data_IF_017451241102
#
_entry.id   IF_017451241102
#
_cell.length_a   1.000
_cell.length_b   1.000
_cell.length_c   1.000
_cell.angle_alpha   90.00
_cell.angle_beta   90.00
_cell.angle_gamma   90.00
#
_symmetry.space_group_name_H-M   'P 1'
#
loop_
_entity.id
_entity.type
_entity.pdbx_description
1 polymer ?
#
# COMPACT_ATOMS: atom_id res chain seq x y z
N UNK A 1 9.59 0.41 -15.53
CA UNK A 1 8.11 0.68 -14.00
C UNK A 1 7.02 0.49 -15.03
N UNK A 2 6.71 0.89 -15.96
CA UNK A 2 4.93 0.88 -16.91
C UNK A 2 5.31 -0.61 -17.51
N UNK A 3 5.74 -0.90 -17.85
CA UNK A 3 4.94 -2.85 -18.43
C UNK A 3 4.92 -3.43 -16.97
N UNK A 4 6.02 -3.50 -16.13
CA UNK A 4 5.77 -4.40 -14.71
C UNK A 4 4.69 -3.74 -14.11
N UNK A 5 3.98 -2.64 -13.77
CA UNK A 5 2.81 -1.90 -13.47
C UNK A 5 1.69 -2.39 -14.36
N UNK A 6 1.97 -2.51 -15.48
CA UNK A 6 0.92 -2.70 -16.38
C UNK A 6 0.83 -4.07 -16.52
N UNK A 7 1.62 -4.97 -15.95
CA UNK A 7 1.44 -6.80 -15.97
C UNK A 7 0.79 -6.99 -14.42
N UNK A 8 1.80 -6.18 -13.53
CA UNK A 8 0.72 -6.60 -12.39
C UNK A 8 -0.84 -6.27 -12.11
N UNK A 9 -1.47 -5.35 -12.70
CA UNK A 9 -2.97 -4.52 -12.88
C UNK A 9 -3.27 -5.44 -13.68
N UNK A 10 -3.02 -5.92 -14.69
CA UNK A 10 -3.70 -7.10 -15.52
C UNK A 10 -3.58 -8.54 -14.81
N UNK A 11 -2.72 -8.77 -14.05
CA UNK A 11 -3.12 -9.73 -13.00
C UNK A 11 -3.97 -9.48 -12.03
N UNK A 12 -3.89 -8.35 -11.42
CA UNK A 12 -4.88 -8.68 -10.14
C UNK A 12 -6.16 -8.04 -10.87
N UNK A 13 -6.75 -7.69 -12.33
CA UNK A 13 -8.00 -7.41 -12.69
C UNK A 13 -8.45 -8.57 -12.86
N UNK A 14 -7.86 -9.82 -13.34
CA UNK A 14 -8.04 -11.34 -13.54
C UNK A 14 -8.69 -11.89 -11.96
N UNK A 15 -8.51 -11.17 -11.00
CA UNK A 15 -8.58 -11.88 -9.35
C UNK A 15 -9.83 -11.40 -9.26
N UNK A 16 -9.84 -10.06 -9.46
CA UNK A 16 -11.45 -9.06 -8.81
C UNK A 16 -12.27 -8.48 -10.08
N UNK A 17 -13.47 -8.18 -10.40
CA UNK A 17 -14.28 -8.09 -10.95
C UNK A 17 -14.36 -6.21 -11.27
N UNK A 18 -14.03 -5.51 -10.05
CA UNK A 18 -14.48 -4.44 -10.00
C UNK A 18 -13.12 -4.15 -9.25
N UNK A 19 -13.22 -2.41 -9.63
CA UNK A 19 -12.02 -1.33 -9.00
C UNK A 19 -12.36 -0.93 -7.29
N UNK A 20 -11.10 -1.47 -6.48
CA UNK A 20 -11.32 -1.11 -5.15
C UNK A 20 -11.76 0.53 -4.95
N UNK A 21 -12.93 0.92 -4.14
CA UNK A 21 -13.26 2.78 -3.54
C UNK A 21 -12.26 3.00 -3.15
N UNK A 22 -11.36 2.32 -2.41
CA UNK A 22 -9.97 2.47 -1.53
C UNK A 22 -9.31 0.92 -1.72
N UNK A 23 -7.87 2.09 -1.02
CA UNK A 23 -6.70 0.67 -1.08
C UNK A 23 -6.29 1.41 0.41
N UNK A 24 -5.96 0.17 1.31
CA UNK A 24 -5.84 0.54 2.73
C UNK A 24 -4.67 0.26 3.55
N UNK A 25 -3.35 0.72 3.21
CA UNK A 25 -1.70 -0.15 3.60
C UNK A 25 -2.12 0.16 4.79
N UNK A 26 -1.58 -1.25 5.90
CA UNK A 26 -1.58 -1.50 7.16
C UNK A 26 -0.10 -1.68 7.65
N UNK A 27 -0.10 -0.66 8.66
CA UNK A 27 0.87 -0.69 9.24
C UNK A 27 1.75 -1.99 10.29
N UNK A 28 2.74 -1.93 11.16
CA UNK A 28 2.95 -2.90 11.82
C UNK A 28 2.14 -2.86 12.95
N UNK A 29 1.31 -4.15 13.45
CA UNK A 29 0.28 -4.50 14.28
C UNK A 29 -0.82 -4.11 13.99
N UNK A 30 -1.19 -3.61 12.42
CA UNK A 30 -2.40 -3.52 12.40
C UNK A 30 -3.17 -4.49 11.03
N UNK A 31 -2.75 -5.62 11.12
CA UNK A 31 -2.83 -6.98 9.84
C UNK A 31 -4.16 -7.34 10.24
N UNK A 32 -4.66 -7.50 11.50
CA UNK A 32 -6.06 -8.13 11.48
C UNK A 32 -7.10 -7.71 10.99
N UNK A 33 -7.17 -6.31 10.99
CA UNK A 33 -7.97 -5.51 9.85
C UNK A 33 -8.52 -6.03 8.83
N UNK A 34 -7.48 -6.78 7.87
CA UNK A 34 -7.63 -7.17 6.57
C UNK A 34 -8.00 -9.07 6.93
N UNK A 35 -8.22 -9.70 8.04
CA UNK A 35 -8.66 -10.97 8.53
C UNK A 35 -10.09 -10.53 8.40
N UNK A 36 -10.72 -9.08 8.89
CA UNK A 36 -11.95 -8.78 9.61
C UNK A 36 -13.03 -8.63 7.85
N UNK A 37 -12.33 -8.53 6.94
CA UNK A 37 -13.25 -8.43 5.62
C UNK A 37 -14.39 -9.06 5.02
N UNK A 38 -15.16 -8.69 5.01
CA UNK A 38 -16.22 -9.90 4.05
C UNK A 38 -15.75 -10.25 2.81
N UNK A 39 -15.96 -11.50 1.85
CA UNK A 39 -16.00 -11.65 0.99
C UNK A 39 -14.41 -12.15 0.17
N UNK A 40 -13.96 -12.14 0.94
CA UNK A 40 -11.86 -11.68 0.73
C UNK A 40 -11.46 -12.80 -0.02
N UNK A 41 -11.09 -11.86 -1.01
CA UNK A 41 -9.64 -12.57 -1.46
C UNK A 41 -8.35 -12.13 -1.44
N UNK A 42 -7.55 -12.79 -1.10
CA UNK A 42 -6.18 -12.70 -0.29
C UNK A 42 -4.68 -13.11 -1.30
N UNK A 43 -4.53 -12.52 -1.91
CA UNK A 43 -3.07 -12.49 -2.98
C UNK A 43 -1.70 -12.35 -1.97
N UNK A 44 -0.85 -13.40 -2.10
CA UNK A 44 0.42 -13.21 -1.99
C UNK A 44 1.15 -12.46 -2.75
N UNK A 45 2.00 -11.49 -2.15
CA UNK A 45 2.99 -10.76 -3.12
C UNK A 45 3.71 -11.12 -3.76
N UNK A 46 4.57 -12.71 -3.16
CA UNK A 46 5.10 -13.05 -4.43
C UNK A 46 4.44 -13.69 -5.71
N UNK A 47 3.16 -13.46 -5.68
CA UNK A 47 2.41 -14.33 -6.86
C UNK A 47 2.31 -12.92 -7.94
N UNK A 48 2.57 -11.51 -7.18
CA UNK A 48 1.90 -10.59 -8.29
C UNK A 48 3.39 -10.03 -8.88
N UNK A 49 2.97 -9.85 -10.25
CA UNK A 49 4.46 -9.60 -10.71
C UNK A 49 4.66 -8.27 -10.47
N UNK A 50 6.53 -8.62 -10.34
CA UNK A 50 7.09 -7.04 -10.30
C UNK A 50 6.92 -6.54 -8.49
N UNK A 51 6.07 -7.35 -7.77
CA UNK A 51 5.56 -6.63 -7.03
C UNK A 51 6.30 -6.56 -5.67
N UNK A 52 7.10 -6.09 -4.82
CA UNK A 52 7.93 -6.30 -3.78
C UNK A 52 7.53 -7.04 -2.09
N UNK A 53 8.27 -7.77 -2.01
CA UNK A 53 7.96 -9.00 -1.11
C UNK A 53 8.40 -8.48 0.71
N UNK A 54 6.93 -8.19 1.40
CA UNK A 54 7.48 -7.79 3.03
C UNK A 54 8.60 -9.25 3.83
N UNK A 55 9.71 -7.90 4.38
CA UNK A 55 10.61 -9.35 5.24
C UNK A 55 10.40 -8.43 6.65
N UNK A 56 9.69 -7.49 6.85
CA UNK A 56 9.56 -7.03 8.42
C UNK A 56 8.34 -7.32 9.03
N UNK A 57 8.72 -7.45 10.61
CA UNK A 57 8.20 -8.69 11.00
C UNK A 57 6.93 -8.17 11.44
N UNK A 58 5.63 -9.26 11.46
CA UNK A 58 4.30 -8.38 11.40
C UNK A 58 3.87 -8.10 10.21
N UNK A 59 4.45 -7.83 9.23
CA UNK A 59 4.12 -7.42 7.43
C UNK A 59 3.72 -8.68 6.57
N UNK A 60 2.58 -9.59 6.55
CA UNK A 60 2.11 -10.72 6.27
C UNK A 60 2.14 -11.10 4.73
N UNK A 61 2.54 -9.83 3.82
CA UNK A 61 2.85 -10.19 2.67
C UNK A 61 1.77 -10.36 1.30
N UNK A 62 0.76 -9.73 1.94
CA UNK A 62 -0.46 -9.87 0.82
C UNK A 62 -1.15 -8.77 0.88
N UNK A 63 -1.99 -8.94 -0.15
CA UNK A 63 -3.35 -7.62 -0.99
C UNK A 63 -4.43 -8.78 -0.72
N UNK A 64 -5.23 -8.39 0.24
CA UNK A 64 -6.46 -8.87 0.35
C UNK A 64 -7.66 -7.67 -0.02
N UNK A 65 -8.22 -8.05 -1.34
CA UNK A 65 -9.18 -7.44 -1.57
C UNK A 65 -11.13 -8.33 -0.70
N UNK A 66 -11.70 -7.29 -0.18
CA UNK A 66 -12.90 -7.75 0.47
C UNK A 66 -13.90 -6.32 0.38
N UNK A 67 -15.19 -6.83 1.38
CA UNK A 67 -16.21 -5.81 1.45
C UNK A 67 -15.64 -5.50 3.31
N UNK A 68 -15.69 -3.82 3.50
CA UNK A 68 -15.64 -3.30 4.48
C UNK A 68 -16.67 -2.22 4.84
N UNK A 69 -17.74 -2.42 5.74
CA UNK A 69 -19.02 -1.32 5.46
C UNK A 69 -19.67 -1.56 4.40
N UNK A 70 -19.72 -2.43 3.69
CA UNK A 70 -20.55 -2.56 2.11
C UNK A 70 -19.80 -1.79 1.22
N UNK A 71 -18.39 -1.62 1.68
CA UNK A 71 -17.59 -0.95 0.48
C UNK A 71 -16.28 -2.06 0.15
N UNK A 72 -16.35 -2.14 -1.44
CA UNK A 72 -15.02 -2.85 -1.68
C UNK A 72 -13.99 -2.16 -1.80
N UNK A 73 -12.92 -2.87 -1.04
CA UNK A 73 -11.29 -1.79 -0.72
C UNK A 73 -10.57 -3.50 -0.95
N UNK A 74 -9.42 -2.32 -1.59
CA UNK A 74 -8.14 -3.35 -1.22
C UNK A 74 -7.46 -3.28 -0.01
N UNK A 75 -6.64 -4.11 0.55
CA UNK A 75 -6.08 -3.84 1.88
C UNK A 75 -4.48 -4.95 1.97
N UNK A 76 -3.85 -3.47 1.28
CA UNK A 76 -1.91 -4.43 1.91
C UNK A 76 -1.95 -4.55 3.48
N UNK A 77 -1.61 -5.61 3.30
CA UNK A 77 -1.66 -6.92 4.99
C UNK A 77 -0.08 -6.73 4.82
N UNK A 78 0.42 -5.40 5.02
CA UNK A 78 2.04 -5.67 4.73
C UNK A 78 2.60 -4.42 4.01
N UNK A 79 3.58 -4.15 4.45
CA UNK A 79 4.33 -2.95 2.96
C UNK A 79 6.17 -3.35 2.78
N UNK A 80 6.61 -2.64 2.25
CA UNK A 80 7.93 -2.88 2.42
C UNK A 80 8.29 -1.30 2.80
N UNK A 81 9.82 -1.50 3.39
CA UNK A 81 10.46 -0.15 3.55
C UNK A 81 11.83 0.12 3.07
N UNK A 82 12.02 1.58 2.52
CA UNK A 82 12.94 1.50 2.35
C UNK A 82 14.86 1.25 3.14
N UNK A 83 14.47 1.01 4.61
CA UNK A 83 15.76 0.31 5.21
C UNK A 83 15.86 -1.54 5.08
N UNK A 84 15.25 -1.70 3.78
CA UNK A 84 14.59 -3.29 3.98
C UNK A 84 15.80 -3.46 2.76
N UNK A 85 16.70 -2.04 2.14
CA UNK A 85 17.11 -2.59 0.64
C UNK A 85 16.75 -1.73 -0.63
N UNK A 86 15.34 -1.86 -0.24
CA UNK A 86 14.46 -1.73 -1.52
C UNK A 86 14.22 -0.25 -2.19
N UNK A 87 14.38 0.09 -3.42
CA UNK A 87 14.83 1.23 -3.76
C UNK A 87 13.36 1.96 -3.93
N UNK A 88 13.24 3.29 -4.19
CA UNK A 88 11.92 4.23 -3.74
C UNK A 88 11.23 3.53 -5.00
N UNK A 89 11.65 3.39 -5.74
CA UNK A 89 10.48 2.41 -6.94
C UNK A 89 9.62 1.80 -6.76
N UNK A 90 11.13 0.56 -5.84
CA UNK A 90 10.02 -0.92 -5.48
C UNK A 90 9.02 -0.23 -4.51
N UNK A 91 9.09 0.64 -3.71
CA UNK A 91 8.44 1.20 -2.36
C UNK A 91 7.10 1.51 -2.18
N UNK A 92 7.19 2.39 -3.67
CA UNK A 92 5.94 3.14 -4.52
C UNK A 92 5.57 1.86 -5.62
N UNK A 93 5.71 0.85 -5.63
CA UNK A 93 5.48 0.00 -6.97
C UNK A 93 3.91 -0.28 -6.56
N UNK A 94 3.19 -0.20 -5.30
CA UNK A 94 1.91 -0.57 -5.34
C UNK A 94 0.65 0.33 -5.76
N UNK A 95 1.47 1.86 -5.01
CA UNK A 95 0.62 3.26 -5.32
C UNK A 95 0.66 3.57 -6.94
N UNK A 96 1.67 3.05 -7.74
CA UNK A 96 1.68 3.14 -9.22
C UNK A 96 0.61 2.32 -9.64
N UNK A 97 0.64 0.95 -9.43
CA UNK A 97 -0.33 -0.21 -9.86
C UNK A 97 -2.14 0.56 -9.54
N UNK A 98 -1.76 0.75 -7.99
CA UNK A 98 -3.56 1.41 -7.67
C UNK A 98 -3.81 2.28 -8.41
N UNK A 99 -3.18 3.81 -8.76
CA UNK A 99 -2.94 4.93 -9.71
C UNK A 99 -3.52 4.08 -10.97
N UNK A 100 -3.46 3.48 -11.44
CA UNK A 100 -3.57 3.17 -13.11
C UNK A 100 -4.70 1.94 -13.04
N UNK A 101 -5.14 1.54 -11.50
CA UNK A 101 -6.38 0.78 -12.09
C UNK A 101 -7.69 2.12 -11.37
N UNK A 102 -7.73 3.39 -11.52
CA UNK A 102 -8.21 4.45 -11.33
C UNK A 102 -8.86 4.03 -9.67
N UNK A 103 -7.86 3.63 -8.42
CA UNK A 103 -8.20 4.08 -6.98
C UNK A 103 -8.25 5.34 -6.28
N UNK A 104 -9.52 5.34 -5.93
CA UNK A 104 -9.17 6.98 -5.73
C UNK A 104 -9.28 7.73 -4.39
N UNK A 105 -9.48 6.89 -3.41
CA UNK A 105 -9.04 6.89 -1.79
C UNK A 105 -7.37 5.79 -1.81
N UNK A 106 -6.79 6.92 -0.82
CA UNK A 106 -5.25 5.73 -0.78
C UNK A 106 -5.30 6.33 0.81
N UNK A 107 -5.57 5.21 1.90
CA UNK A 107 -5.72 5.48 3.27
C UNK A 107 -4.63 4.54 4.02
N UNK A 108 -3.10 5.37 3.87
CA UNK A 108 -1.67 4.87 4.89
C UNK A 108 -1.76 4.60 6.34
N UNK A 109 -2.03 3.47 6.91
CA UNK A 109 -1.57 3.66 8.49
C UNK A 109 -0.18 3.46 8.59
N UNK A 110 0.42 3.72 9.55
CA UNK A 110 1.87 3.19 10.18
C UNK A 110 1.62 3.29 11.95
N UNK A 111 2.76 2.74 12.62
CA UNK A 111 3.25 3.16 13.50
C UNK A 111 4.16 3.80 13.74
N UNK A 112 4.34 4.76 15.02
CA UNK A 112 5.21 5.89 14.68
C UNK A 112 6.02 6.19 16.73
N UNK A 113 6.74 6.46 16.88
CA UNK A 113 6.94 7.24 17.63
C UNK A 113 6.51 9.16 18.03
N UNK A 114 5.69 8.85 19.41
CA UNK A 114 5.17 10.56 19.27
C UNK A 114 6.14 11.08 20.08
N UNK A 115 5.93 12.65 19.58
CA UNK A 115 7.43 13.43 20.22
C UNK A 115 6.77 14.26 20.82
N UNK A 116 5.16 14.81 20.43
CA UNK A 116 4.30 15.49 21.00
C UNK A 116 3.91 15.43 22.47
N UNK A 117 4.36 15.83 23.78
CA UNK A 117 4.40 15.38 24.95
C UNK A 117 2.71 15.44 25.42
N UNK A 118 2.25 15.73 24.87
CA UNK A 118 0.23 15.69 24.93
C UNK A 118 0.29 13.97 24.42
N UNK A 119 0.95 13.45 23.52
CA UNK A 119 0.59 11.80 22.87
C UNK A 119 0.88 11.00 24.10
N UNK A 120 -0.02 9.50 24.10
CA UNK A 120 0.10 8.46 24.80
C UNK A 120 0.07 7.47 23.83
N UNK A 121 0.81 6.09 24.34
CA UNK A 121 0.56 4.82 23.31
C UNK A 121 -1.12 4.44 23.33
N UNK A 122 -1.34 4.34 22.24
CA UNK A 122 -2.55 3.87 21.53
C UNK A 122 -3.30 5.63 21.03
N UNK A 123 -2.59 6.17 21.52
CA UNK A 123 -3.52 7.64 20.08
C UNK A 123 -3.62 7.06 19.17
N UNK A 124 -4.58 7.77 18.22
CA UNK A 124 -4.58 7.60 16.62
C UNK A 124 -4.88 9.30 16.14
N UNK A 125 -3.72 9.23 16.14
CA UNK A 125 -3.15 10.50 14.90
C UNK A 125 -3.62 10.41 13.57
N UNK A 126 -4.51 11.58 13.21
CA UNK A 126 -4.63 12.08 11.66
C UNK A 126 -3.58 12.76 11.49
N UNK A 127 -3.07 12.52 10.08
CA UNK A 127 -1.69 12.92 9.98
C UNK A 127 -2.02 14.18 8.80
N UNK A 128 -1.87 15.68 9.30
CA UNK A 128 -2.49 16.72 8.59
C UNK A 128 -1.28 17.37 7.63
N UNK A 129 0.02 16.53 7.86
CA UNK A 129 0.69 17.20 7.25
C UNK A 129 2.18 16.06 7.67
N UNK A 130 3.26 16.31 6.55
CA UNK A 130 4.71 15.68 6.73
C UNK A 130 5.70 16.21 6.61
N UNK A 131 6.95 15.87 6.94
CA UNK A 131 7.86 16.58 6.96
C UNK A 131 9.24 15.11 6.12
N UNK A 132 10.02 15.35 4.40
CA UNK A 132 10.50 14.55 4.37
C UNK A 132 12.41 14.75 4.54
N UNK A 133 12.48 13.47 5.54
CA UNK A 133 14.12 13.38 5.81
C UNK A 133 15.05 12.16 5.45
N UNK A 134 14.09 11.56 4.39
CA UNK A 134 14.72 10.23 3.82
C UNK A 134 15.75 10.06 3.10
N UNK A 135 16.47 11.96 2.87
CA UNK A 135 17.17 11.95 1.74
C UNK A 135 17.28 11.29 0.20
N UNK A 136 15.95 11.10 0.00
CA UNK A 136 15.58 10.31 -1.37
C UNK A 136 14.05 10.61 -1.40
N UNK A 137 13.93 10.52 -2.92
CA UNK A 137 12.63 10.23 -3.41
C UNK A 137 12.33 9.80 -4.32
N UNK A 138 11.12 9.15 -4.22
CA UNK A 138 10.33 8.51 -5.57
C UNK A 138 10.02 9.18 -6.70
N UNK A 139 10.27 10.80 -7.20
CA UNK A 139 9.54 11.27 -8.06
C UNK A 139 11.42 11.64 -8.76
N UNK A 140 12.57 10.91 -8.23
CA UNK A 140 13.58 11.44 -9.09
C UNK A 140 13.97 10.70 -10.40
N UNK A 141 14.41 11.27 -11.19
CA UNK A 141 14.47 10.94 -12.43
C UNK A 141 13.33 11.46 -13.49
N UNK A 142 13.45 11.02 -14.87
CA UNK A 142 12.55 11.89 -15.62
C UNK A 142 11.09 11.79 -15.51
N UNK A 143 10.74 12.94 -15.49
CA UNK A 143 8.84 13.44 -15.44
C UNK A 143 8.49 12.23 -16.77
N UNK A 144 7.00 11.58 -16.67
CA UNK A 144 6.81 10.48 -17.39
C UNK A 144 4.88 11.12 -17.59
N UNK A 145 4.81 11.55 -18.02
CA UNK A 145 2.97 11.97 -18.13
C UNK A 145 2.34 10.67 -18.43
N UNK A 146 2.69 9.80 -18.51
CA UNK A 146 1.96 8.32 -17.90
C UNK A 146 1.73 8.57 -16.98
N UNK A 147 2.00 8.95 -15.90
CA UNK A 147 1.91 8.55 -14.66
C UNK A 147 0.91 9.94 -13.99
N UNK A 148 0.75 10.96 -14.84
CA UNK A 148 0.08 11.88 -14.21
C UNK A 148 -1.13 12.32 -15.53
N UNK A 149 -2.10 11.53 -14.88
CA UNK A 149 -3.61 11.32 -15.72
C UNK A 149 -4.36 12.39 -16.25
#
# INVERSE_FOLDING_TARGET
MRERVNEALAFLQKRVDRVPEAVVVLGSGLGAFAEALEDRTAIPYDHIPGWPVSTAPGHAGKLVFGSAGGRFVAVMQGRVHYYEGYSMEQVVFPVRVFGQWPVRNYIATNAVGGIDHGLVPGDIVLLHDHINFMGANPLVGPDTPFWNP
#
